data_IF_455605266187
#
_entry.id   IF_455605266187
#
_cell.length_a   1.000
_cell.length_b   1.000
_cell.length_c   1.000
_cell.angle_alpha   90.00
_cell.angle_beta   90.00
_cell.angle_gamma   90.00
#
_symmetry.space_group_name_H-M   'P 1'
#
loop_
_entity.id
_entity.type
_entity.pdbx_description
1 polymer ?
#
# COMPACT_ATOMS: atom_id res chain seq x y z
N UNK A 1 9.77 -7.07 19.07
CA UNK A 1 8.69 -5.79 18.68
C UNK A 1 8.62 -4.56 19.20
N UNK A 2 9.48 -3.42 18.31
CA UNK A 2 9.38 -2.34 19.03
C UNK A 2 8.30 -2.13 18.25
N UNK A 3 7.10 -1.65 20.01
CA UNK A 3 5.96 -0.40 19.95
C UNK A 3 6.12 0.46 19.58
N UNK A 4 6.35 1.23 18.49
CA UNK A 4 5.99 3.00 18.07
C UNK A 4 4.91 2.65 17.89
N UNK A 5 3.87 3.85 18.71
CA UNK A 5 2.91 4.05 18.71
C UNK A 5 2.73 4.76 17.16
N UNK A 6 1.45 4.81 16.21
CA UNK A 6 1.82 5.41 15.02
C UNK A 6 1.26 6.85 15.10
N UNK A 7 2.25 7.41 14.33
CA UNK A 7 2.62 8.96 14.51
C UNK A 7 1.44 9.58 13.26
N UNK A 8 0.44 10.10 13.22
CA UNK A 8 -0.62 10.76 12.11
C UNK A 8 -0.08 11.66 11.88
N UNK A 9 0.23 12.13 10.29
CA UNK A 9 0.49 12.81 9.33
C UNK A 9 -0.13 13.55 8.92
N UNK A 10 -0.14 15.02 8.21
CA UNK A 10 -1.18 15.91 7.23
C UNK A 10 -0.95 14.74 6.01
N UNK A 11 -2.09 15.01 5.05
CA UNK A 11 -2.18 13.85 3.76
C UNK A 11 -0.63 14.63 3.16
N UNK A 12 -0.81 16.45 3.28
CA UNK A 12 0.54 17.21 2.39
C UNK A 12 2.04 16.51 2.71
N UNK A 13 1.93 15.89 3.92
CA UNK A 13 3.28 15.86 4.30
C UNK A 13 4.11 14.76 3.36
N UNK A 14 4.86 14.75 2.51
CA UNK A 14 5.95 14.22 1.60
C UNK A 14 6.97 13.15 2.59
N UNK A 15 6.34 11.36 2.61
CA UNK A 15 7.09 10.22 3.23
C UNK A 15 8.15 10.22 2.80
N UNK A 16 9.41 10.86 3.21
CA UNK A 16 10.71 10.36 2.09
C UNK A 16 11.73 9.52 2.62
N UNK A 17 11.34 9.17 3.87
CA UNK A 17 13.05 8.47 4.72
C UNK A 17 12.51 7.60 5.77
N UNK A 18 10.92 7.46 5.88
CA UNK A 18 10.32 6.46 6.88
C UNK A 18 9.59 5.61 6.02
N UNK A 19 9.10 4.30 6.53
CA UNK A 19 7.58 3.43 6.33
C UNK A 19 6.78 3.80 6.65
N UNK A 20 5.55 4.39 5.62
CA UNK A 20 4.38 4.88 6.14
C UNK A 20 3.15 3.94 5.76
N UNK A 21 1.53 4.33 6.39
CA UNK A 21 0.55 3.59 5.74
C UNK A 21 -0.17 4.53 5.59
N UNK A 22 -0.67 4.55 4.49
CA UNK A 22 -1.48 5.52 4.14
C UNK A 22 -3.14 4.57 4.21
N UNK A 23 -4.36 5.20 4.38
CA UNK A 23 -5.67 4.84 4.72
C UNK A 23 -6.76 5.74 4.03
N UNK A 24 -7.56 5.50 3.15
CA UNK A 24 -8.60 6.68 2.75
C UNK A 24 -9.26 6.02 1.77
N UNK A 25 -10.42 6.23 1.69
CA UNK A 25 -11.53 6.26 0.64
C UNK A 25 -10.94 6.62 -0.73
N UNK A 26 -11.38 5.53 -1.88
CA UNK A 26 -11.12 5.75 -3.07
C UNK A 26 -10.46 6.35 -3.79
N UNK A 27 -11.50 7.86 -3.99
CA UNK A 27 -10.81 9.15 -4.48
C UNK A 27 -10.45 9.45 -3.98
N UNK A 28 -10.02 9.74 -2.38
CA UNK A 28 -8.70 10.06 -2.01
C UNK A 28 -7.76 9.80 -2.16
N UNK A 29 -7.39 8.71 -2.05
CA UNK A 29 -6.16 7.66 -2.46
C UNK A 29 -5.77 8.09 -3.59
N UNK A 30 -6.43 8.10 -4.61
CA UNK A 30 -6.59 8.62 -5.89
C UNK A 30 -6.15 9.92 -6.41
N UNK A 31 -6.54 10.73 -5.70
CA UNK A 31 -6.01 12.31 -5.49
C UNK A 31 -4.80 12.45 -4.59
N UNK A 32 -4.59 11.46 -3.79
CA UNK A 32 -3.59 11.94 -2.85
C UNK A 32 -1.84 11.02 -3.58
N UNK A 33 -2.43 9.98 -4.05
CA UNK A 33 -1.32 9.43 -5.15
C UNK A 33 -0.85 10.88 -6.37
N UNK A 34 -1.50 11.30 -6.66
CA UNK A 34 -1.11 12.25 -7.96
C UNK A 34 -0.58 13.57 -7.02
N UNK A 35 -0.97 13.88 -6.54
CA UNK A 35 -0.59 14.98 -4.95
C UNK A 35 1.18 14.28 -4.50
N UNK A 36 1.16 13.19 -4.44
CA UNK A 36 2.49 12.82 -4.37
C UNK A 36 3.41 12.47 -5.04
N UNK A 37 2.58 12.98 -6.54
CA UNK A 37 3.47 12.22 -7.79
C UNK A 37 3.87 10.85 -7.57
N UNK A 38 3.31 10.12 -7.14
CA UNK A 38 3.00 8.37 -7.50
C UNK A 38 2.45 7.85 -8.36
N UNK A 39 2.90 6.94 -8.57
CA UNK A 39 1.76 5.44 -9.86
C UNK A 39 0.51 5.73 -9.53
N UNK A 40 -0.21 5.96 -10.10
CA UNK A 40 -1.21 5.47 -10.36
C UNK A 40 -1.72 4.19 -9.61
N UNK A 41 -2.89 3.79 -9.24
CA UNK A 41 -3.33 2.24 -8.20
C UNK A 41 -3.01 1.41 -9.65
N UNK A 42 -2.32 -0.11 -9.23
CA UNK A 42 -2.14 -0.76 -9.83
C UNK A 42 -2.57 -1.44 -10.36
N UNK A 43 -2.99 -2.11 -11.81
CA UNK A 43 -3.91 -2.59 -12.51
C UNK A 43 -4.25 -3.82 -12.05
N UNK A 44 -3.53 -4.63 -11.13
CA UNK A 44 -4.06 -5.83 -9.95
C UNK A 44 -5.26 -5.51 -9.29
N UNK A 45 -5.05 -4.50 -8.70
CA UNK A 45 -6.33 -4.40 -7.75
C UNK A 45 -7.08 -3.44 -7.61
N UNK A 46 -6.77 -2.53 -9.01
CA UNK A 46 -7.69 -1.41 -10.02
C UNK A 46 -8.92 -2.01 -9.93
N UNK A 47 -10.05 -1.09 -9.27
CA UNK A 47 -11.35 -1.67 -9.53
C UNK A 47 -11.91 -2.51 -9.10
N UNK A 48 -11.23 -3.23 -8.17
CA UNK A 48 -11.50 -5.15 -7.49
C UNK A 48 -11.88 -4.56 -6.13
N UNK A 49 -12.92 -5.63 -5.38
CA UNK A 49 -13.48 -5.57 -4.39
C UNK A 49 -14.11 -4.42 -4.06
N UNK A 50 -14.34 -4.27 -2.45
CA UNK A 50 -14.98 -3.10 -1.78
C UNK A 50 -13.88 -2.42 -1.37
N UNK A 51 -12.58 -3.36 -0.79
CA UNK A 51 -11.41 -2.32 -0.41
C UNK A 51 -9.90 -3.27 -0.81
N UNK A 52 -9.14 -2.46 -0.98
CA UNK A 52 -7.61 -3.09 -1.12
C UNK A 52 -6.72 -2.51 -0.61
N UNK A 53 -5.72 -3.57 -0.32
CA UNK A 53 -4.00 -2.77 0.33
C UNK A 53 -2.81 -3.36 -0.06
N UNK A 54 -1.93 -2.29 -0.66
CA UNK A 54 -1.34 -2.43 -1.36
C UNK A 54 0.36 -1.87 -1.13
N UNK A 55 1.82 -2.51 -1.87
CA UNK A 55 2.69 -1.78 -0.68
C UNK A 55 3.21 -0.97 -2.20
N UNK A 56 3.23 0.23 -2.44
CA UNK A 56 4.48 0.80 -3.30
C UNK A 56 5.78 1.23 -3.26
N UNK A 57 6.38 0.91 -3.38
CA UNK A 57 8.30 1.01 -3.78
C UNK A 57 8.44 2.14 -4.28
N UNK A 58 9.68 2.60 -3.86
CA UNK A 58 10.00 3.82 -3.88
C UNK A 58 11.69 3.76 -4.29
N UNK A 59 12.11 4.16 -5.30
CA UNK A 59 13.61 3.87 -6.05
C UNK A 59 14.44 4.41 -5.13
N UNK A 60 14.38 5.51 -4.24
CA UNK A 60 15.12 6.19 -3.57
C UNK A 60 14.08 6.50 -1.76
N UNK A 61 12.94 5.19 -1.37
CA UNK A 61 12.72 6.10 -0.08
C UNK A 61 12.63 4.60 1.00
N UNK A 62 11.90 4.56 2.22
CA UNK A 62 10.98 3.53 2.21
C UNK A 62 9.93 3.18 1.66
N UNK A 63 9.62 2.22 1.92
CA UNK A 63 7.84 1.74 1.08
C UNK A 63 6.79 2.50 2.04
N UNK A 64 5.71 2.59 0.63
CA UNK A 64 4.22 3.12 1.51
C UNK A 64 3.28 1.56 1.61
N UNK A 65 2.86 1.24 2.66
CA UNK A 65 1.44 -0.01 2.55
C UNK A 65 0.20 1.83 2.08
N UNK A 66 -0.49 1.00 1.11
CA UNK A 66 -1.69 1.68 1.08
C UNK A 66 -2.93 1.17 1.49
N UNK A 67 -4.18 1.40 1.87
CA UNK A 67 -5.26 0.78 2.28
C UNK A 67 -5.98 1.50 1.82
N UNK A 68 -7.17 1.41 0.64
CA UNK A 68 -7.81 2.09 0.09
C UNK A 68 -9.66 1.11 0.08
N UNK A 69 -10.60 1.86 0.65
CA UNK A 69 -12.09 1.57 1.43
C UNK A 69 -12.70 2.30 -0.20
N UNK A 70 -14.20 1.51 -0.57
CA UNK A 70 -14.43 2.49 -1.54
C UNK A 70 -15.66 3.10 -0.55
N UNK A 71 -15.79 3.06 0.46
CA UNK A 71 -16.28 3.87 1.68
C UNK A 71 -16.07 3.66 2.84
N UNK A 72 -16.73 3.83 4.03
CA UNK A 72 -16.32 4.32 5.09
C UNK A 72 -16.59 2.75 5.99
N UNK A 73 -17.63 1.76 5.54
CA UNK A 73 -17.65 0.83 5.85
C UNK A 73 -17.02 -0.65 5.70
N UNK A 74 -16.52 -0.22 4.13
CA UNK A 74 -15.28 -1.40 3.24
C UNK A 74 -13.86 -1.30 4.46
N UNK A 75 -13.45 -0.01 5.07
CA UNK A 75 -12.21 0.39 5.60
C UNK A 75 -12.57 -0.22 7.40
N UNK A 76 -13.89 0.09 7.83
CA UNK A 76 -14.11 -0.67 8.99
C UNK A 76 -13.95 -2.42 9.27
N UNK A 77 -14.32 -2.76 7.73
CA UNK A 77 -14.57 -3.98 7.65
C UNK A 77 -12.84 -4.65 7.52
N UNK A 78 -11.78 -4.10 7.30
CA UNK A 78 -10.39 -4.71 7.14
C UNK A 78 -10.06 -4.45 8.60
N UNK A 79 -10.01 -3.62 9.58
CA UNK A 79 -9.37 -3.65 10.96
C UNK A 79 -8.92 -4.39 11.64
N UNK A 80 -9.87 -5.93 11.56
CA UNK A 80 -9.59 -7.46 12.09
C UNK A 80 -8.46 -7.68 10.89
N UNK A 81 -8.81 -7.88 9.57
CA UNK A 81 -8.43 -9.14 8.71
C UNK A 81 -7.21 -8.57 8.37
N UNK A 82 -6.91 -6.95 8.36
CA UNK A 82 -5.63 -7.06 7.19
C UNK A 82 -4.41 -7.30 7.86
N UNK A 83 -3.85 -6.87 9.41
CA UNK A 83 -3.15 -7.29 10.03
C UNK A 83 -2.29 -8.68 9.68
N UNK A 84 -2.91 -9.57 9.36
CA UNK A 84 -2.80 -11.08 8.59
C UNK A 84 -1.64 -10.80 7.11
N UNK A 85 -1.49 -10.33 6.46
CA UNK A 85 -1.16 -9.90 5.04
C UNK A 85 0.04 -9.61 4.91
N UNK A 86 0.58 -9.31 5.96
CA UNK A 86 2.26 -8.65 6.31
C UNK A 86 3.25 -9.39 5.14
N UNK A 87 2.95 -10.46 4.46
CA UNK A 87 3.51 -11.46 3.60
C UNK A 87 3.59 -11.67 2.09
N UNK A 88 2.29 -10.91 1.88
CA UNK A 88 1.44 -10.35 0.63
C UNK A 88 2.23 -8.92 0.07
N UNK A 89 2.40 -8.51 -1.16
CA UNK A 89 2.03 -7.02 -1.39
C UNK A 89 1.17 -6.03 -1.79
N UNK A 90 0.39 -7.22 -2.13
CA UNK A 90 -1.23 -6.95 -2.55
C UNK A 90 -2.42 -8.03 -2.09
N UNK A 91 -3.67 -7.52 -1.43
CA UNK A 91 -4.45 -8.13 -0.88
C UNK A 91 -5.77 -7.71 -1.54
N UNK A 92 -6.92 -8.28 -2.44
CA UNK A 92 -8.32 -7.62 -2.28
C UNK A 92 -9.20 -8.03 -1.48
N UNK A 93 -10.42 -7.30 -1.09
CA UNK A 93 -11.11 -7.71 -0.02
C UNK A 93 -12.80 -7.05 -0.67
N UNK A 94 -13.55 -8.49 -0.45
CA UNK A 94 -15.17 -8.26 -0.73
C UNK A 94 -15.59 -7.96 0.93
N UNK A 95 -15.97 -6.99 1.54
CA UNK A 95 -16.23 -6.78 2.80
C UNK A 95 -14.99 -6.77 3.71
N UNK A 96 -15.12 -7.77 4.89
CA UNK A 96 -13.90 -8.62 5.80
C UNK A 96 -13.29 -9.72 5.15
N UNK A 97 -13.60 -10.37 3.73
CA UNK A 97 -12.99 -11.64 3.05
C UNK A 97 -11.96 -11.63 2.24
N UNK A 98 -10.78 -11.62 2.16
CA UNK A 98 -9.87 -11.39 1.25
C UNK A 98 -10.29 -12.35 -0.26
N UNK A 99 -10.27 -11.53 -1.62
CA UNK A 99 -10.73 -12.75 -2.29
C UNK A 99 -9.28 -12.59 -3.49
N UNK A 100 -8.62 -12.12 -3.40
CA UNK A 100 -7.06 -12.35 -4.26
C UNK A 100 -6.14 -11.74 -3.05
N UNK A 101 -5.00 -11.83 -3.46
CA UNK A 101 -3.44 -11.52 -2.54
C UNK A 101 -2.22 -12.08 -3.65
N UNK A 102 -1.23 -11.62 -3.09
CA UNK A 102 -0.31 -12.13 -3.70
C UNK A 102 1.47 -10.99 -3.52
N UNK A 103 2.02 -11.22 -4.23
CA UNK A 103 3.33 -10.63 -4.05
C UNK A 103 3.37 -10.07 -5.65
N UNK A 104 4.08 -8.72 -5.15
CA UNK A 104 4.78 -8.02 -6.68
C UNK A 104 5.75 -9.14 -7.67
N UNK A 105 5.97 -9.14 -8.85
CA UNK A 105 7.79 -9.62 -9.57
C UNK A 105 8.42 -8.89 -9.10
N UNK A 106 9.47 -9.81 -8.88
CA UNK A 106 10.59 -9.93 -8.10
C UNK A 106 11.44 -8.37 -9.38
N UNK A 107 12.36 -7.72 -9.01
CA UNK A 107 12.74 -6.89 -10.21
C UNK A 107 13.66 -7.86 -9.67
N UNK A 108 14.48 -8.23 -10.78
CA UNK A 108 16.01 -8.70 -11.30
C UNK A 108 16.89 -7.23 -10.71
N UNK A 109 17.96 -7.55 -9.84
CA UNK A 109 18.83 -6.89 -9.86
C UNK A 109 20.51 -7.12 -10.29
N UNK A 110 20.47 -6.40 -11.78
CA UNK A 110 21.62 -7.15 -12.53
C UNK A 110 22.99 -6.26 -11.54
N UNK A 111 23.98 -6.82 -10.69
CA UNK A 111 24.73 -6.36 -10.30
C UNK A 111 25.93 -6.67 -11.61
N UNK A 112 26.87 -5.62 -11.95
CA UNK A 112 28.04 -5.60 -13.26
C UNK A 112 28.95 -6.09 -12.15
N UNK A 113 29.38 -7.09 -12.46
CA UNK A 113 31.36 -7.63 -12.12
C UNK A 113 32.01 -7.30 -13.02
N UNK A 114 32.71 -6.01 -12.17
CA UNK A 114 34.09 -5.82 -12.65
C UNK A 114 35.10 -6.53 -12.33
N UNK A 115 36.06 -7.18 -13.58
CA UNK A 115 37.06 -7.91 -13.09
C UNK A 115 38.28 -7.25 -12.53
N UNK A 116 38.77 -7.54 -11.41
CA UNK A 116 40.04 -6.95 -10.98
C UNK A 116 41.75 -7.34 -11.92
#
# INVERSE_FOLDING_TARGET
MQDHPPRLFPPTRFLRRAPALVIGLERDIDVWLKAQSLPDRPERVQGKGTAQAWTESRERGAPIAIVSGRDAAALVALARPLPHYGRQSFVIFEGSKAIDRGAWPARVQVVPVVPQ
#
